data_IF_870680783956
#
_entry.id   IF_870680783956
#
_cell.length_a   1.000
_cell.length_b   1.000
_cell.length_c   1.000
_cell.angle_alpha   90.00
_cell.angle_beta   90.00
_cell.angle_gamma   90.00
#
_symmetry.space_group_name_H-M   'P 1'
#
loop_
_entity.id
_entity.type
_entity.pdbx_description
1 polymer ?
#
# COMPACT_ATOMS: atom_id res chain seq x y z
N UNK A 1 11.72 9.27 0.04
CA UNK A 1 11.56 8.41 0.63
C UNK A 1 10.78 7.20 0.75
N UNK A 2 11.71 5.94 1.68
CA UNK A 2 10.73 4.66 1.03
C UNK A 2 9.71 4.37 2.35
N UNK A 3 8.62 3.21 2.37
CA UNK A 3 7.81 2.49 3.38
C UNK A 3 7.40 1.25 2.41
N UNK A 4 7.27 0.45 3.18
CA UNK A 4 6.97 -0.94 2.41
C UNK A 4 6.30 -1.77 4.00
N UNK A 5 4.42 -2.22 3.05
CA UNK A 5 3.96 -3.02 4.00
C UNK A 5 3.64 -4.71 3.47
N UNK A 6 3.87 -5.45 4.90
CA UNK A 6 3.10 -6.75 4.54
C UNK A 6 2.24 -6.95 5.30
N UNK A 7 0.88 -7.11 4.56
CA UNK A 7 0.04 -7.97 5.47
C UNK A 7 -0.33 -9.01 5.49
N UNK A 8 -0.65 -10.21 6.19
CA UNK A 8 -0.87 -11.29 6.24
C UNK A 8 -2.18 -11.38 7.72
N UNK A 9 -3.20 -12.05 7.12
CA UNK A 9 -4.27 -12.08 7.73
C UNK A 9 -5.23 -13.34 7.18
N UNK A 10 -5.66 -13.67 8.73
CA UNK A 10 -6.59 -15.02 8.19
C UNK A 10 -8.48 -15.09 8.36
N UNK A 11 -8.96 -14.83 7.01
CA UNK A 11 -10.34 -14.79 7.26
C UNK A 11 -11.11 -15.57 6.63
N UNK A 12 -12.84 -16.25 7.27
CA UNK A 12 -12.65 -17.30 6.50
C UNK A 12 -12.13 -18.60 6.34
N UNK A 13 -11.51 -18.80 7.10
CA UNK A 13 -10.16 -20.00 7.10
C UNK A 13 -9.34 -20.09 5.50
N UNK A 14 -9.33 -18.77 5.04
CA UNK A 14 -8.32 -18.24 4.04
C UNK A 14 -6.93 -17.35 4.13
N UNK A 15 -6.22 -17.66 3.66
CA UNK A 15 -4.97 -17.00 4.16
C UNK A 15 -4.78 -15.63 2.99
N UNK A 16 -5.17 -14.33 3.57
CA UNK A 16 -5.19 -13.20 2.66
C UNK A 16 -3.24 -12.44 3.09
N UNK A 17 -2.61 -12.45 1.62
CA UNK A 17 -0.85 -11.83 1.56
C UNK A 17 -1.11 -10.92 0.72
N UNK A 18 -1.02 -9.63 1.24
CA UNK A 18 -0.54 -8.36 0.55
C UNK A 18 0.69 -7.78 0.73
N UNK A 19 1.57 -7.40 -0.27
CA UNK A 19 2.88 -6.85 0.28
C UNK A 19 2.43 -5.46 -0.88
N UNK A 20 3.06 -4.46 -0.38
CA UNK A 20 3.11 -3.31 -0.94
C UNK A 20 4.26 -2.37 -0.98
N UNK A 21 5.02 -1.57 -1.81
CA UNK A 21 5.79 -0.82 -1.70
C UNK A 21 6.24 0.59 -2.11
N UNK A 22 5.93 1.69 -2.08
CA UNK A 22 6.17 2.82 -2.34
C UNK A 22 7.23 3.80 -1.89
N UNK A 23 7.82 4.66 -2.84
CA UNK A 23 8.66 5.86 -2.83
C UNK A 23 8.00 7.30 -2.79
N UNK A 24 8.02 8.06 -2.30
CA UNK A 24 7.50 9.34 -1.96
C UNK A 24 8.59 10.21 -1.93
N UNK A 25 8.68 10.96 -2.92
CA UNK A 25 9.57 11.76 -3.68
C UNK A 25 8.87 13.26 -3.64
N UNK A 26 9.82 14.08 -3.26
CA UNK A 26 9.44 15.61 -3.39
C UNK A 26 9.04 16.27 -4.49
N UNK A 27 7.95 16.82 -5.00
CA UNK A 27 7.69 17.21 -6.23
C UNK A 27 7.53 18.67 -6.08
N UNK A 28 8.53 18.79 -7.35
CA UNK A 28 8.42 20.74 -8.07
C UNK A 28 7.29 20.64 -8.40
N UNK A 29 6.40 19.66 -9.36
CA UNK A 29 5.21 19.51 -10.14
C UNK A 29 4.31 19.01 -9.43
N UNK A 30 3.28 19.35 -9.98
CA UNK A 30 1.52 19.54 -9.12
C UNK A 30 1.54 18.14 -8.07
N UNK A 31 1.57 18.59 -6.63
CA UNK A 31 2.10 17.44 -5.53
C UNK A 31 1.46 16.63 -5.82
N UNK A 32 0.03 15.91 -6.16
CA UNK A 32 -0.91 14.81 -6.24
C UNK A 32 -0.61 14.08 -7.10
N UNK A 33 0.30 13.94 -7.69
CA UNK A 33 0.90 12.35 -8.80
C UNK A 33 0.81 11.09 -8.05
N UNK A 34 0.25 10.56 -8.18
CA UNK A 34 0.45 9.02 -7.69
C UNK A 34 0.99 8.25 -8.84
N UNK A 35 1.86 7.75 -8.73
CA UNK A 35 2.50 6.73 -10.28
C UNK A 35 2.58 5.57 -9.69
N UNK A 36 2.46 4.58 -10.77
CA UNK A 36 3.18 3.48 -10.33
C UNK A 36 4.46 2.49 -11.20
N UNK A 37 5.08 2.35 -10.80
CA UNK A 37 6.61 1.87 -11.41
C UNK A 37 6.35 0.62 -10.87
N UNK A 38 5.90 -0.31 -11.78
CA UNK A 38 6.44 -1.89 -11.27
C UNK A 38 7.54 -1.98 -11.72
N UNK A 39 8.82 -2.52 -10.97
CA UNK A 39 9.64 -3.03 -11.23
C UNK A 39 9.54 -4.19 -12.79
N UNK A 40 10.32 -4.17 -13.59
CA UNK A 40 10.28 -4.96 -14.54
C UNK A 40 11.25 -6.22 -14.62
N UNK A 41 11.42 -6.10 -13.41
CA UNK A 41 12.11 -7.42 -12.90
C UNK A 41 11.40 -8.14 -11.52
N UNK A 42 10.37 -7.84 -11.49
CA UNK A 42 9.33 -8.62 -10.94
C UNK A 42 9.00 -9.91 -11.63
N UNK A 43 9.06 -11.10 -11.51
CA UNK A 43 9.15 -12.38 -12.08
C UNK A 43 7.33 -12.44 -12.41
N UNK A 44 6.42 -11.97 -11.14
CA UNK A 44 5.25 -11.32 -12.12
C UNK A 44 4.99 -10.35 -13.33
N UNK A 45 4.83 -11.31 -14.54
CA UNK A 45 4.64 -10.01 -15.72
C UNK A 45 3.73 -8.87 -15.03
N UNK A 46 4.19 -7.66 -15.86
CA UNK A 46 3.68 -6.76 -15.86
C UNK A 46 2.30 -6.59 -15.74
N UNK A 47 1.78 -7.36 -17.12
CA UNK A 47 0.22 -7.78 -17.61
C UNK A 47 -0.51 -8.04 -16.62
N UNK A 48 0.14 -9.09 -15.36
CA UNK A 48 -0.72 -9.99 -14.38
C UNK A 48 -1.44 -9.18 -13.62
N UNK A 49 -0.97 -7.60 -13.09
CA UNK A 49 -1.62 -6.78 -12.01
C UNK A 49 -2.68 -6.68 -12.47
N UNK A 50 -3.70 -7.35 -11.47
CA UNK A 50 -5.43 -6.98 -12.18
C UNK A 50 -5.64 -5.65 -12.01
N UNK A 51 -5.67 -4.80 -12.57
CA UNK A 51 -6.47 -3.50 -12.62
C UNK A 51 -7.29 -3.07 -11.26
N UNK A 52 -8.21 -3.87 -10.96
CA UNK A 52 -8.53 -3.85 -9.13
C UNK A 52 -7.29 -3.52 -8.20
N UNK A 53 -6.17 -4.19 -8.37
CA UNK A 53 -5.06 -4.41 -7.38
C UNK A 53 -4.78 -2.86 -7.74
N UNK A 54 -4.08 -2.52 -8.51
CA UNK A 54 -3.61 -1.05 -8.74
C UNK A 54 -4.43 0.33 -8.30
N UNK A 55 -5.95 0.00 -8.50
CA UNK A 55 -6.67 1.33 -8.02
C UNK A 55 -7.35 0.81 -6.95
N UNK A 56 -6.98 -0.43 -6.10
CA UNK A 56 -6.72 -0.44 -4.50
C UNK A 56 -5.46 0.26 -3.60
N UNK A 57 -4.29 -0.15 -4.32
CA UNK A 57 -3.43 0.49 -4.07
C UNK A 57 -3.08 2.31 -4.05
N UNK A 58 -3.84 2.55 -5.62
CA UNK A 58 -4.40 4.15 -5.65
C UNK A 58 -4.91 4.62 -4.47
N UNK A 59 -5.93 3.97 -4.41
CA UNK A 59 -6.83 4.52 -3.29
C UNK A 59 -6.41 4.74 -1.70
N UNK A 60 -5.41 3.47 -1.10
CA UNK A 60 -4.75 3.49 -0.05
C UNK A 60 -3.77 4.48 -0.14
N UNK A 61 -3.15 4.84 -0.97
CA UNK A 61 -2.06 6.33 -0.36
C UNK A 61 -2.99 7.54 -0.62
N UNK A 62 -4.08 7.57 -1.30
CA UNK A 62 -5.40 8.49 -1.54
C UNK A 62 -5.93 8.73 -0.05
N UNK A 63 -6.13 7.93 0.54
CA UNK A 63 -6.74 7.87 2.03
C UNK A 63 -5.54 8.71 2.69
N UNK A 64 -3.87 7.93 2.56
CA UNK A 64 -3.04 8.67 3.28
C UNK A 64 -2.89 10.29 3.44
N UNK A 65 -2.88 10.49 2.26
CA UNK A 65 -2.92 11.74 1.45
C UNK A 65 -4.23 12.54 2.50
N UNK A 66 -5.72 12.30 2.27
CA UNK A 66 -6.79 12.90 2.72
C UNK A 66 -6.57 13.19 4.55
N UNK A 67 -5.82 12.22 5.23
CA UNK A 67 -5.18 12.17 6.45
C UNK A 67 -4.20 13.23 6.86
N UNK A 68 -3.65 12.92 5.71
CA UNK A 68 -2.31 13.96 6.06
C UNK A 68 -2.16 14.52 5.04
N UNK A 69 -2.92 15.97 4.83
CA UNK A 69 -2.69 16.81 3.48
C UNK A 69 -1.24 17.70 3.30
N UNK A 70 -0.33 17.41 4.07
CA UNK A 70 0.44 18.27 4.09
C UNK A 70 1.48 17.79 3.16
N UNK A 71 1.63 16.24 3.09
CA UNK A 71 2.77 15.52 2.44
C UNK A 71 1.63 15.50 1.20
N UNK A 72 0.59 15.58 0.69
CA UNK A 72 -0.10 15.57 -0.50
C UNK A 72 0.58 17.06 -1.30
N UNK A 73 0.63 17.84 -0.57
CA UNK A 73 1.24 19.44 -0.70
C UNK A 73 2.61 19.34 -1.41
N UNK A 74 3.77 18.52 -0.73
CA UNK A 74 4.87 18.35 -1.72
C UNK A 74 5.55 17.67 -1.43
N UNK A 75 4.55 16.02 -2.08
CA UNK A 75 5.19 14.99 -2.55
C UNK A 75 4.26 14.16 -3.06
N UNK A 76 5.27 13.47 -4.51
CA UNK A 76 4.61 12.32 -5.37
C UNK A 76 4.69 11.36 -4.54
N UNK A 77 3.99 10.20 -4.61
CA UNK A 77 4.26 8.85 -4.50
C UNK A 77 4.17 7.91 -5.58
N UNK A 78 5.27 7.05 -5.54
CA UNK A 78 5.41 6.22 -6.88
C UNK A 78 5.35 5.08 -5.98
N UNK A 79 4.42 4.09 -6.28
CA UNK A 79 4.29 2.59 -6.10
C UNK A 79 5.04 1.75 -6.53
N UNK A 80 6.32 0.74 -5.96
CA UNK A 80 7.36 0.46 -7.34
C UNK A 80 7.10 -1.05 -6.60
N UNK A 81 6.32 -1.87 -5.80
CA UNK A 81 5.94 -3.07 -5.70
C UNK A 81 4.29 -3.45 -5.39
N UNK A 82 3.97 -4.35 -6.03
CA UNK A 82 2.43 -5.07 -5.28
C UNK A 82 3.01 -6.37 -5.47
N UNK A 83 2.81 -7.06 -4.44
CA UNK A 83 2.93 -8.73 -4.61
C UNK A 83 1.80 -9.03 -3.39
N UNK A 84 0.65 -9.45 -4.13
CA UNK A 84 -0.33 -10.38 -3.90
C UNK A 84 -0.67 -12.00 -4.42
N UNK A 85 -1.68 -12.89 -3.78
CA UNK A 85 -2.29 -13.95 -4.18
C UNK A 85 -3.36 -13.70 -4.41
N UNK A 86 -3.81 -14.16 -5.82
CA UNK A 86 -5.02 -14.01 -6.01
C UNK A 86 -6.18 -14.88 -5.63
N UNK A 87 -5.95 -16.06 -5.18
CA UNK A 87 -7.25 -16.66 -4.70
C UNK A 87 -7.40 -16.55 -3.18
N UNK A 88 -6.33 -15.49 -2.24
CA UNK A 88 -6.92 -15.56 -1.29
C UNK A 88 -6.91 -13.73 -0.88
N UNK A 89 -6.48 -12.88 -1.80
CA UNK A 89 -6.25 -11.44 -1.57
C UNK A 89 -7.26 -10.77 -2.02
N UNK A 90 -7.84 -9.72 -1.56
CA UNK A 90 -9.13 -9.08 -1.66
C UNK A 90 -8.28 -7.62 -1.61
N UNK A 91 -9.32 -6.88 -2.95
CA UNK A 91 -9.28 -5.20 -2.97
C UNK A 91 -8.60 -4.71 -1.86
N UNK A 92 -9.20 -4.92 -0.49
CA UNK A 92 -9.38 -4.50 0.64
C UNK A 92 -7.71 -4.46 1.56
N UNK A 93 -7.29 -5.43 1.13
CA UNK A 93 -6.24 -5.75 1.71
C UNK A 93 -4.63 -5.26 1.14
N UNK A 94 -5.02 -4.58 -0.14
CA UNK A 94 -3.77 -3.52 -1.02
C UNK A 94 -3.95 -2.45 -0.24
N UNK A 95 -5.79 -1.97 -0.57
CA UNK A 95 -5.90 -0.68 0.25
C UNK A 95 -5.38 -0.33 1.46
N UNK A 96 -4.99 -1.14 2.30
CA UNK A 96 -4.55 -1.51 3.68
C UNK A 96 -2.64 -1.21 3.10
N UNK A 97 -2.64 -2.05 2.77
CA UNK A 97 -1.35 -1.93 2.70
C UNK A 97 -0.48 -0.96 1.92
N UNK A 98 -1.13 -0.24 0.94
CA UNK A 98 -0.47 0.71 0.10
C UNK A 98 -0.87 2.18 1.22
N UNK A 99 -1.67 1.90 1.55
CA UNK A 99 -2.11 3.16 3.37
C UNK A 99 -0.69 3.04 4.04
N UNK A 100 -0.33 2.05 4.79
CA UNK A 100 0.64 1.82 5.65
C UNK A 100 1.78 2.00 5.14
N UNK A 101 1.87 1.47 3.88
CA UNK A 101 3.32 1.78 3.27
C UNK A 101 3.35 2.98 2.70
N UNK A 102 2.89 4.07 2.32
CA UNK A 102 2.98 5.32 2.52
C UNK A 102 2.94 6.06 3.94
N UNK A 103 2.22 5.70 4.67
CA UNK A 103 2.57 6.30 6.81
C UNK A 103 3.87 5.84 6.78
N UNK A 104 4.56 4.25 6.43
CA UNK A 104 5.58 4.15 7.19
C UNK A 104 7.04 4.95 6.20
N UNK A 105 6.66 5.49 4.73
CA UNK A 105 7.40 6.34 4.01
C UNK A 105 7.45 7.87 4.98
N UNK A 106 6.36 8.34 5.67
CA UNK A 106 6.70 9.74 6.32
C UNK A 106 6.84 9.78 7.82
N UNK A 107 6.39 8.46 8.31
CA UNK A 107 6.67 8.32 9.31
C UNK A 107 7.30 6.80 9.97
N UNK A 108 8.42 6.80 9.41
CA UNK A 108 9.41 5.61 9.81
C UNK A 108 9.69 5.23 11.24
N UNK A 109 9.68 6.12 12.38
CA UNK A 109 9.42 6.06 13.37
C UNK A 109 8.21 6.05 14.36
N UNK A 110 7.73 5.75 13.47
CA UNK A 110 6.16 6.03 14.24
C UNK A 110 5.30 4.60 14.04
N UNK A 111 4.89 3.98 15.39
CA UNK A 111 4.17 3.16 15.23
C UNK A 111 2.95 2.86 14.27
N UNK A 112 2.48 1.84 13.28
CA UNK A 112 1.26 2.01 12.17
C UNK A 112 0.47 2.34 13.45
N UNK A 113 -0.21 2.93 12.57
CA UNK A 113 -1.71 3.27 13.28
C UNK A 113 -2.88 1.64 13.33
N UNK A 114 -3.26 2.16 14.36
CA UNK A 114 -4.26 0.40 14.29
C UNK A 114 -5.35 0.96 13.10
N UNK A 115 -5.35 -0.15 12.78
CA UNK A 115 -6.30 0.39 11.59
C UNK A 115 -7.34 -0.59 12.57
N UNK A 116 -8.36 -0.28 13.41
CA UNK A 116 -10.06 -0.87 13.62
C UNK A 116 -10.68 -0.84 12.17
N UNK A 117 -10.51 -2.40 11.45
CA UNK A 117 -11.16 -3.59 10.76
C UNK A 117 -12.18 -3.55 12.01
N UNK A 118 -13.37 -3.42 11.44
CA UNK A 118 -14.70 -4.60 12.28
C UNK A 118 -14.72 -5.72 12.41
N UNK A 119 -13.58 -6.49 11.80
CA UNK A 119 -12.93 -7.69 11.58
C UNK A 119 -11.42 -8.44 12.32
N UNK A 120 -11.25 -7.82 13.71
CA UNK A 120 -10.12 -7.74 14.19
C UNK A 120 -10.09 -9.05 14.76
N UNK A 121 -10.44 -10.06 14.21
CA UNK A 121 -9.85 -11.24 14.62
C UNK A 121 -8.70 -11.93 13.64
N UNK A 122 -7.41 -12.13 13.99
CA UNK A 122 -6.82 -12.50 12.89
C UNK A 122 -5.91 -11.51 12.25
N UNK A 123 -5.21 -10.47 12.99
CA UNK A 123 -4.33 -9.44 12.53
C UNK A 123 -2.94 -9.69 13.14
N UNK A 124 -2.18 -10.27 12.36
CA UNK A 124 -0.81 -9.95 13.21
C UNK A 124 0.35 -9.28 11.95
N UNK A 125 0.94 -8.28 12.81
CA UNK A 125 1.89 -7.42 12.37
C UNK A 125 3.16 -8.44 12.50
N UNK A 126 3.85 -8.56 11.60
CA UNK A 126 5.20 -9.52 11.66
C UNK A 126 6.10 -7.87 11.76
N UNK A 127 6.83 -8.28 13.15
CA UNK A 127 8.22 -7.71 13.05
C UNK A 127 9.45 -8.01 12.80
#
# INVERSE_FOLDING_TARGET
MNGRFKLLRQTKGRCHFAAVSVSAVASNTSPHHISILLNPQQKIEPERIHEEWRQACIKGVKTFFSIYPEASSKYSVVITEILATEVDTEAADLEISAYCAAFQAFFPSVPLPVLQSSDAEGWHAGG
#
